data_IF_253200431012
#
_entry.id   IF_253200431012
#
_cell.length_a   1.000
_cell.length_b   1.000
_cell.length_c   1.000
_cell.angle_alpha   90.00
_cell.angle_beta   90.00
_cell.angle_gamma   90.00
#
_symmetry.space_group_name_H-M   'P 1'
#
loop_
_entity.id
_entity.type
_entity.pdbx_description
1 polymer ?
#
# COMPACT_ATOMS: atom_id res chain seq x y z
N UNK A 1 2.60 21.54 19.51
CA UNK A 1 1.98 20.58 18.86
C UNK A 1 2.26 18.82 19.19
N UNK A 2 1.87 18.19 19.70
CA UNK A 2 2.50 16.60 19.43
C UNK A 2 2.06 15.83 18.74
N UNK A 3 3.37 15.92 17.53
CA UNK A 3 3.58 14.84 16.03
C UNK A 3 3.34 13.38 16.75
N UNK A 4 2.85 12.38 15.85
CA UNK A 4 2.55 11.26 15.98
C UNK A 4 4.07 10.87 14.74
N UNK A 5 4.58 9.85 15.30
CA UNK A 5 5.19 8.60 14.38
C UNK A 5 4.70 8.58 13.31
N UNK A 6 3.69 7.90 13.45
CA UNK A 6 2.79 6.93 12.55
C UNK A 6 1.42 7.00 12.35
N UNK A 7 0.44 7.47 11.45
CA UNK A 7 -0.75 7.17 11.62
C UNK A 7 -1.36 6.14 10.49
N UNK A 8 -1.85 5.30 10.65
CA UNK A 8 -2.51 4.61 9.44
C UNK A 8 -4.02 4.94 8.80
N UNK A 9 -3.77 5.09 7.65
CA UNK A 9 -5.09 5.05 7.01
C UNK A 9 -5.54 3.83 6.14
N UNK A 10 -6.43 3.45 6.80
CA UNK A 10 -7.02 2.19 5.81
C UNK A 10 -7.59 2.55 4.68
N UNK A 11 -7.43 2.27 3.19
CA UNK A 11 -7.77 3.33 2.23
C UNK A 11 -8.92 2.32 1.73
N UNK A 12 -8.38 1.15 1.62
CA UNK A 12 -9.74 0.06 1.91
C UNK A 12 -9.70 -1.48 3.00
N UNK A 13 -10.94 -2.19 3.01
CA UNK A 13 -10.66 -2.96 4.27
C UNK A 13 -11.17 -4.26 3.07
N UNK A 14 -11.06 -4.05 1.54
CA UNK A 14 -11.52 -5.21 0.26
C UNK A 14 -9.96 -5.92 0.53
N UNK A 15 -10.04 -7.15 0.63
CA UNK A 15 -8.80 -7.96 -0.03
C UNK A 15 -9.26 -9.12 -1.02
N UNK A 16 -8.36 -9.13 -1.97
CA UNK A 16 -8.37 -10.11 -2.88
C UNK A 16 -7.87 -11.80 -2.56
N UNK A 17 -7.15 -11.77 -1.13
CA UNK A 17 -6.91 -13.03 -0.17
C UNK A 17 -7.65 -12.77 0.86
N UNK A 18 -7.36 -14.71 1.65
CA UNK A 18 -7.95 -14.55 2.49
C UNK A 18 -7.19 -15.25 3.79
N UNK A 19 -6.54 -14.94 4.21
CA UNK A 19 -5.44 -15.67 4.77
C UNK A 19 -5.62 -16.19 6.09
N UNK A 20 -5.48 -16.96 6.53
CA UNK A 20 -5.66 -17.47 7.63
C UNK A 20 -5.40 -17.22 8.97
N UNK A 21 -4.44 -16.01 8.97
CA UNK A 21 -4.16 -15.36 10.13
C UNK A 21 -4.88 -13.92 10.10
N UNK A 22 -5.34 -13.59 9.52
CA UNK A 22 -6.28 -12.43 9.07
C UNK A 22 -6.91 -12.19 9.97
N UNK A 23 -7.49 -11.35 10.93
CA UNK A 23 -8.84 -11.52 11.40
C UNK A 23 -10.08 -10.38 10.91
N UNK A 24 -10.80 -11.28 10.05
CA UNK A 24 -11.51 -11.03 9.17
C UNK A 24 -12.50 -9.54 9.53
N UNK A 25 -12.33 -8.70 8.99
CA UNK A 25 -13.53 -7.55 9.14
C UNK A 25 -14.82 -7.74 9.64
N UNK A 26 -15.43 -7.56 10.30
CA UNK A 26 -16.94 -7.35 10.36
C UNK A 26 -17.63 -6.48 9.53
N UNK A 27 -17.10 -4.97 9.61
CA UNK A 27 -17.39 -3.99 9.03
C UNK A 27 -18.00 -3.74 7.30
N UNK A 28 -18.58 -3.41 7.07
CA UNK A 28 -19.42 -3.18 5.25
C UNK A 28 -18.03 -3.06 4.64
N UNK A 29 -17.73 -3.79 3.47
CA UNK A 29 -16.63 -3.26 2.45
C UNK A 29 -17.01 -2.14 2.06
N UNK A 30 -15.60 -1.13 2.01
CA UNK A 30 -15.56 0.29 0.88
C UNK A 30 -14.42 -0.16 0.79
N UNK A 31 -14.43 1.70 0.03
CA UNK A 31 -13.38 1.41 -1.25
C UNK A 31 -13.42 3.30 -0.33
N UNK A 32 -12.14 4.15 0.14
CA UNK A 32 -12.05 5.41 0.46
C UNK A 32 -11.95 5.98 -0.94
N UNK A 33 -12.62 7.09 -1.09
CA UNK A 33 -12.86 8.00 -2.11
C UNK A 33 -11.44 9.07 -2.26
N UNK A 34 -11.65 9.54 -3.05
CA UNK A 34 -10.93 10.82 -3.44
C UNK A 34 -11.04 11.65 -2.05
N UNK A 35 -12.06 12.34 -1.94
CA UNK A 35 -13.30 13.32 -1.35
C UNK A 35 -12.92 12.74 0.19
N UNK A 36 -12.73 11.64 0.28
CA UNK A 36 -12.54 11.26 2.30
C UNK A 36 -10.93 10.97 2.16
N UNK A 37 -10.37 11.10 1.22
CA UNK A 37 -9.28 10.79 1.44
C UNK A 37 -8.50 12.28 1.89
N UNK A 38 -8.97 13.33 0.85
CA UNK A 38 -8.45 14.50 0.79
C UNK A 38 -8.46 15.43 2.14
N UNK A 39 -9.99 14.77 2.86
CA UNK A 39 -10.51 15.02 4.17
C UNK A 39 -9.52 15.02 5.18
N UNK A 40 -8.89 13.62 5.20
CA UNK A 40 -8.87 12.77 6.11
C UNK A 40 -6.83 13.38 5.88
N UNK A 41 -6.11 13.92 5.14
CA UNK A 41 -5.17 13.83 4.88
C UNK A 41 -4.77 15.25 5.25
N UNK A 42 -5.68 16.38 5.51
CA UNK A 42 -5.54 17.60 5.91
C UNK A 42 -5.63 17.83 7.29
N UNK A 43 -6.75 16.56 7.88
CA UNK A 43 -6.92 16.74 8.90
C UNK A 43 -5.32 15.89 10.32
N UNK A 44 -4.57 15.17 8.89
CA UNK A 44 -3.39 14.61 10.49
C UNK A 44 -2.28 14.95 9.38
N UNK A 45 -2.16 15.96 8.49
CA UNK A 45 -1.24 16.75 7.87
C UNK A 45 -0.06 17.50 9.21
N UNK A 46 -1.07 18.49 10.12
CA UNK A 46 -0.11 19.26 11.32
C UNK A 46 0.26 18.34 12.77
N UNK A 47 0.02 16.98 12.13
CA UNK A 47 0.16 15.65 13.81
C UNK A 47 1.55 14.38 12.66
N UNK A 48 1.94 14.47 11.52
CA UNK A 48 2.52 13.61 11.00
C UNK A 48 3.39 14.01 9.56
N UNK A 49 4.33 13.75 9.29
CA UNK A 49 5.20 13.81 8.19
C UNK A 49 4.62 12.39 7.23
N UNK A 50 4.35 10.91 8.33
CA UNK A 50 4.62 9.91 7.72
C UNK A 50 3.15 8.96 7.60
N UNK A 51 2.46 9.27 6.62
CA UNK A 51 1.23 8.08 6.66
C UNK A 51 1.72 6.40 6.17
N UNK A 52 0.87 5.70 6.39
CA UNK A 52 0.90 4.41 6.26
C UNK A 52 -0.36 3.56 5.37
N UNK A 53 -0.41 2.95 4.34
CA UNK A 53 -1.69 2.49 3.87
C UNK A 53 -1.41 0.87 4.48
N UNK A 54 -2.10 0.83 5.55
CA UNK A 54 -2.04 -0.38 5.90
C UNK A 54 -3.41 -0.49 7.10
N UNK A 55 -3.38 -1.76 7.32
CA UNK A 55 -4.58 -2.53 8.66
C UNK A 55 -5.11 -3.24 7.62
N UNK A 56 -6.31 -3.31 7.34
CA UNK A 56 -7.25 -4.62 6.93
C UNK A 56 -6.56 -4.16 5.08
N UNK A 57 -7.40 -5.32 4.37
CA UNK A 57 -7.97 -5.15 2.84
C UNK A 57 -6.42 -5.05 2.28
N UNK A 58 -6.67 -5.50 0.87
CA UNK A 58 -5.31 -4.92 0.12
C UNK A 58 -5.32 -3.68 -0.67
N UNK A 59 -4.81 -2.53 -0.55
CA UNK A 59 -4.35 -1.28 -1.23
C UNK A 59 -4.14 -1.34 -2.71
N UNK A 60 -3.69 -1.81 -2.95
CA UNK A 60 -3.91 -2.06 -4.42
C UNK A 60 -5.23 -2.12 -5.48
N UNK A 61 -5.81 -2.93 -4.38
CA UNK A 61 -7.43 -2.96 -4.90
C UNK A 61 -7.75 -1.33 -5.18
N UNK A 62 -7.33 -0.32 -4.32
CA UNK A 62 -8.13 1.11 -4.76
C UNK A 62 -7.51 1.59 -6.09
N UNK A 63 -8.60 1.78 -6.36
CA UNK A 63 -8.32 2.24 -8.23
C UNK A 63 -8.08 3.86 -8.26
N UNK A 64 -8.52 4.80 -7.10
CA UNK A 64 -7.66 5.89 -6.58
C UNK A 64 -6.41 6.34 -5.94
N UNK A 65 -5.81 5.07 -5.84
CA UNK A 65 -4.74 5.04 -5.24
C UNK A 65 -3.47 6.14 -5.46
N UNK A 66 -3.10 6.36 -7.17
CA UNK A 66 -2.86 7.05 -7.83
C UNK A 66 -2.88 8.77 -7.11
N UNK A 67 -3.64 8.58 -7.08
CA UNK A 67 -4.37 10.47 -6.91
C UNK A 67 -3.91 10.23 -4.91
N UNK A 68 -4.29 9.37 -4.27
CA UNK A 68 -3.84 9.23 -2.83
C UNK A 68 -2.45 9.69 -2.90
N UNK A 69 -1.13 8.96 -4.10
CA UNK A 69 -0.33 9.18 -3.93
C UNK A 69 0.14 10.37 -4.04
N UNK A 70 -0.31 11.02 -5.30
CA UNK A 70 0.09 12.38 -5.62
C UNK A 70 -0.91 13.74 -4.40
N UNK A 71 -2.07 13.46 -4.27
CA UNK A 71 -2.44 14.26 -3.46
C UNK A 71 -1.68 14.17 -1.79
N UNK A 72 -0.96 13.01 -1.12
CA UNK A 72 0.01 13.22 -0.30
C UNK A 72 1.43 14.06 -0.92
N UNK A 73 1.20 13.81 -2.14
CA UNK A 73 2.96 14.33 -2.18
C UNK A 73 3.09 16.07 -1.84
N UNK A 74 1.37 16.27 -2.78
CA UNK A 74 0.97 17.96 -2.50
C UNK A 74 1.16 18.27 -1.31
N UNK A 75 0.42 17.70 0.19
CA UNK A 75 0.60 18.05 1.54
C UNK A 75 2.26 17.40 2.12
N UNK A 76 2.82 17.35 1.25
CA UNK A 76 4.79 16.95 1.93
C UNK A 76 4.32 15.69 2.81
N UNK A 77 3.40 15.05 3.05
CA UNK A 77 3.62 13.36 3.77
C UNK A 77 4.33 12.42 2.47
N UNK A 78 4.52 11.59 3.15
CA UNK A 78 5.46 10.46 2.74
C UNK A 78 4.41 9.05 2.93
N UNK A 79 4.35 8.19 1.84
CA UNK A 79 3.51 6.74 1.89
C UNK A 79 4.12 6.12 2.01
N UNK A 80 3.95 4.94 2.96
CA UNK A 80 4.60 3.71 3.46
C UNK A 80 3.07 2.66 3.26
N UNK A 81 3.82 2.15 2.25
CA UNK A 81 2.54 1.04 1.78
C UNK A 81 2.92 -0.68 2.14
N UNK A 82 1.77 -0.91 2.67
CA UNK A 82 1.98 -2.27 3.06
C UNK A 82 0.96 -3.61 1.81
N UNK A 83 1.31 -4.38 1.05
CA UNK A 83 0.55 -4.88 0.02
C UNK A 83 0.91 -6.35 0.09
N UNK A 84 -0.04 -7.35 -0.03
CA UNK A 84 0.07 -8.55 0.09
C UNK A 84 0.85 -9.15 -1.79
N UNK A 85 1.42 -7.78 -2.51
CA UNK A 85 2.01 -8.15 -3.58
C UNK A 85 1.53 -8.81 -4.86
N UNK A 86 0.28 -9.75 -4.46
CA UNK A 86 -0.52 -10.17 -5.82
C UNK A 86 -0.87 -9.50 -7.09
N UNK A 87 -0.56 -8.12 -6.97
CA UNK A 87 -0.84 -6.94 -7.83
C UNK A 87 -0.03 -6.28 -8.43
N UNK A 88 1.45 -6.61 -7.81
CA UNK A 88 2.46 -5.87 -8.74
C UNK A 88 3.18 -5.74 -10.04
N UNK A 89 2.45 -7.06 -10.31
CA UNK A 89 2.69 -7.27 -12.27
C UNK A 89 1.56 -6.02 -12.70
N UNK A 90 0.45 -5.82 -12.23
CA UNK A 90 -0.20 -4.66 -12.82
C UNK A 90 -0.43 -3.53 -12.20
N UNK A 91 -0.14 -3.29 -11.46
CA UNK A 91 0.52 -1.68 -10.68
C UNK A 91 1.57 -1.23 -10.29
N UNK A 92 2.94 -1.98 -10.22
CA UNK A 92 4.24 -1.69 -9.83
C UNK A 92 4.78 -0.69 -10.31
N UNK A 93 4.63 -0.45 -11.61
CA UNK A 93 4.85 0.77 -12.75
C UNK A 93 4.81 2.37 -12.08
N UNK A 94 3.07 2.36 -11.52
CA UNK A 94 2.38 3.18 -10.56
C UNK A 94 2.97 3.49 -9.32
N UNK A 95 3.35 2.56 -8.66
CA UNK A 95 4.19 2.32 -7.56
C UNK A 95 5.42 3.12 -7.69
N UNK A 96 6.40 2.57 -8.63
CA UNK A 96 7.65 3.32 -8.92
C UNK A 96 7.54 4.80 -8.90
N UNK A 97 6.27 5.20 -10.07
CA UNK A 97 6.43 6.15 -10.40
C UNK A 97 6.04 7.31 -9.06
N UNK A 98 5.62 6.84 -7.98
CA UNK A 98 4.84 7.41 -7.27
C UNK A 98 5.83 8.31 -6.10
N UNK A 99 5.90 9.38 -6.52
CA UNK A 99 7.02 10.35 -5.73
C UNK A 99 6.88 10.42 -4.40
N UNK A 100 5.55 9.96 -3.67
CA UNK A 100 5.10 10.48 -2.23
C UNK A 100 5.50 9.00 -1.49
N UNK A 101 5.59 7.79 -2.25
CA UNK A 101 5.79 6.64 -1.77
C UNK A 101 7.40 6.62 -1.52
N UNK A 102 7.52 5.97 0.15
CA UNK A 102 8.88 5.92 0.66
C UNK A 102 9.11 4.55 0.78
N UNK A 103 8.34 3.57 1.09
CA UNK A 103 8.57 2.79 1.75
C UNK A 103 7.51 1.42 0.95
N UNK A 104 8.03 0.18 0.50
CA UNK A 104 7.13 -0.83 -0.08
C UNK A 104 6.97 -2.14 0.99
N UNK A 105 6.32 -2.53 1.69
CA UNK A 105 6.40 -3.54 2.15
C UNK A 105 5.20 -4.97 1.74
N UNK A 106 6.47 -5.63 1.49
CA UNK A 106 5.88 -6.99 0.89
C UNK A 106 5.20 -8.48 1.78
N UNK A 107 4.04 -8.44 1.68
CA UNK A 107 3.59 -9.82 2.92
C UNK A 107 3.69 -10.68 1.96
N UNK A 108 5.05 -11.59 1.99
CA UNK A 108 5.41 -12.90 0.97
C UNK A 108 4.87 -14.25 1.69
N UNK A 109 4.40 -13.82 3.35
CA UNK A 109 3.97 -14.93 3.98
C UNK A 109 2.16 -15.25 3.60
N UNK A 110 1.50 -13.86 3.27
CA UNK A 110 0.76 -14.07 2.72
C UNK A 110 0.06 -14.72 1.34
N UNK A 111 1.04 -15.22 0.23
CA UNK A 111 0.92 -16.52 -0.76
C UNK A 111 0.48 -17.85 0.41
N UNK A 112 1.17 -18.22 0.97
CA UNK A 112 1.43 -19.15 1.91
C UNK A 112 0.15 -19.37 2.37
N UNK A 113 -0.75 -18.34 3.34
CA UNK A 113 -1.90 -18.63 4.00
C UNK A 113 -3.29 -18.66 3.34
N UNK A 114 -2.67 -19.02 1.69
CA UNK A 114 -4.00 -18.61 0.94
C UNK A 114 -3.78 -19.85 0.27
N UNK A 115 -5.00 -20.60 -0.83
CA UNK A 115 -5.42 -21.91 -1.76
C UNK A 115 -4.59 -20.82 -3.08
N UNK A 116 -3.82 -21.31 -3.80
CA UNK A 116 -2.92 -20.88 -4.58
C UNK A 116 -3.88 -20.63 -5.87
N UNK A 117 -3.74 -19.34 -6.16
CA UNK A 117 -4.45 -19.02 -7.42
C UNK A 117 -3.47 -18.58 -8.42
N UNK A 118 -2.18 -18.75 -8.37
CA UNK A 118 -1.79 -18.79 -8.92
C UNK A 118 -0.17 -19.59 -8.74
N UNK A 119 1.00 -19.90 -9.34
CA UNK A 119 1.79 -20.56 -9.21
C UNK A 119 2.93 -20.09 -8.18
N UNK A 120 3.33 -20.04 -7.47
CA UNK A 120 4.42 -19.83 -6.85
C UNK A 120 6.04 -18.93 -7.44
N UNK A 121 6.18 -19.53 -8.49
CA UNK A 121 7.08 -19.15 -8.81
C UNK A 121 6.98 -17.74 -9.96
N UNK A 122 5.54 -17.69 -10.67
CA UNK A 122 4.76 -16.96 -10.80
C UNK A 122 4.78 -15.61 -10.37
N UNK A 123 4.71 -15.74 -9.07
CA UNK A 123 4.37 -14.75 -7.69
C UNK A 123 5.27 -14.09 -7.40
N UNK A 124 6.49 -15.18 -7.08
CA UNK A 124 8.05 -14.66 -6.85
C UNK A 124 8.53 -13.99 -7.80
N UNK A 125 8.47 -14.03 -9.14
CA UNK A 125 9.06 -13.68 -10.19
C UNK A 125 8.38 -11.88 -10.29
N UNK A 126 7.27 -12.03 -10.19
CA UNK A 126 6.46 -10.64 -10.34
C UNK A 126 6.90 -9.74 -9.44
N UNK A 127 7.27 -10.11 -8.06
CA UNK A 127 7.75 -9.15 -6.98
C UNK A 127 9.20 -8.98 -7.23
N UNK A 128 9.76 -9.94 -7.62
CA UNK A 128 11.13 -9.97 -8.07
C UNK A 128 11.73 -8.50 -8.67
N UNK A 129 10.74 -8.66 -10.47
CA UNK A 129 10.57 -8.17 -11.28
C UNK A 129 10.25 -6.36 -10.58
N UNK A 130 9.67 -6.25 -9.50
CA UNK A 130 9.21 -5.26 -8.96
C UNK A 130 10.24 -4.29 -8.37
N UNK A 131 11.35 -5.20 -8.02
CA UNK A 131 12.01 -4.94 -6.84
C UNK A 131 12.96 -4.45 -7.40
N UNK A 132 13.95 -5.37 -8.96
CA UNK A 132 14.47 -4.80 -9.57
C UNK A 132 14.21 -3.28 -10.13
N UNK A 133 13.31 -2.91 -10.52
CA UNK A 133 12.73 -1.87 -11.63
C UNK A 133 12.90 -0.89 -10.74
N UNK A 134 12.24 -1.08 -9.02
CA UNK A 134 12.25 0.06 -8.24
C UNK A 134 13.95 0.19 -7.47
N UNK A 135 14.28 -0.65 -7.60
CA UNK A 135 16.17 -0.02 -7.29
C UNK A 135 16.39 0.91 -8.35
N UNK A 136 16.16 0.39 -9.78
CA UNK A 136 16.77 0.86 -10.84
C UNK A 136 16.05 2.30 -10.89
N UNK A 137 15.08 2.41 -10.75
CA UNK A 137 14.63 4.15 -10.67
C UNK A 137 14.88 4.93 -8.81
N UNK A 138 15.63 4.35 -8.32
CA UNK A 138 16.18 4.97 -7.18
C UNK A 138 15.68 5.86 -6.15
N UNK A 139 14.20 6.78 -6.68
CA UNK A 139 13.91 7.27 -5.49
C UNK A 139 13.32 6.56 -4.29
N UNK A 140 12.93 5.07 -4.77
CA UNK A 140 12.14 4.23 -3.86
C UNK A 140 12.94 3.48 -3.11
N UNK A 141 14.19 3.90 -2.38
CA UNK A 141 15.02 3.08 -1.41
C UNK A 141 14.68 3.40 -0.28
N UNK A 142 13.69 2.43 0.16
CA UNK A 142 13.85 1.30 1.48
C UNK A 142 12.86 -0.26 1.37
N UNK A 143 13.12 -0.38 0.72
CA UNK A 143 12.44 -2.36 0.96
C UNK A 143 12.86 -2.85 2.23
N UNK A 144 11.66 -2.73 3.25
CA UNK A 144 12.30 -3.29 4.31
C UNK A 144 12.29 -4.75 3.95
N UNK A 145 13.11 -5.35 4.80
CA UNK A 145 13.68 -6.77 4.91
C UNK A 145 12.54 -7.52 5.88
#
# INVERSE_FOLDING_TARGET
MRKFKKVYIEITNVCNLSCNFCPKTKRKYKFMNKEEFTYIVNEVKPFTEHIYFHLMGEPLLNEDIEYFFEESRNKGLHVNLTTNGTLLSKVGDKLIKAKSLRQVNISLHSFEANKKTVELEEYLDSVTDFIIKARENSDIMNLSK
#
